data_IF_720453712899
#
_entry.id   IF_720453712899
#
_cell.length_a   1.000
_cell.length_b   1.000
_cell.length_c   1.000
_cell.angle_alpha   90.00
_cell.angle_beta   90.00
_cell.angle_gamma   90.00
#
_symmetry.space_group_name_H-M   'P 1'
#
loop_
_entity.id
_entity.type
_entity.pdbx_description
1 polymer ?
#
# COMPACT_ATOMS: atom_id res chain seq x y z
N UNK A 1 11.03 1.33 -32.41
CA UNK A 1 10.93 0.55 -31.54
C UNK A 1 11.65 0.06 -30.69
N UNK A 2 12.52 0.45 -30.24
CA UNK A 2 13.29 0.30 -29.28
C UNK A 2 12.67 1.05 -28.21
N UNK A 3 12.22 2.29 -28.46
CA UNK A 3 11.46 2.98 -27.44
C UNK A 3 10.68 2.73 -27.00
N UNK A 4 9.94 2.10 -27.15
CA UNK A 4 8.70 1.59 -26.89
C UNK A 4 8.70 0.11 -26.23
N UNK A 5 9.19 -0.52 -25.99
CA UNK A 5 10.13 -1.81 -25.25
C UNK A 5 9.77 -1.14 -23.55
N UNK A 6 11.44 0.02 -23.94
CA UNK A 6 11.81 0.79 -22.88
C UNK A 6 10.58 0.88 -21.95
N UNK A 7 9.64 1.61 -22.53
CA UNK A 7 8.43 2.43 -21.89
C UNK A 7 7.91 1.17 -21.14
N UNK A 8 7.36 0.16 -21.81
CA UNK A 8 6.52 -1.20 -21.31
C UNK A 8 7.72 -1.59 -20.12
N UNK A 9 8.70 -1.79 -20.21
CA UNK A 9 10.03 -2.70 -18.86
C UNK A 9 9.97 -1.33 -17.80
N UNK A 10 9.93 0.33 -18.12
CA UNK A 10 9.58 0.99 -16.65
C UNK A 10 8.48 1.11 -16.06
N UNK A 11 6.98 0.83 -16.87
CA UNK A 11 6.07 0.75 -16.77
C UNK A 11 5.66 -0.88 -15.79
N UNK A 12 6.43 -2.09 -16.25
CA UNK A 12 5.77 -2.92 -15.62
C UNK A 12 6.78 -2.85 -14.19
N UNK A 13 7.77 -2.04 -13.87
CA UNK A 13 8.98 -2.11 -12.92
C UNK A 13 8.54 -1.60 -12.05
N UNK A 14 7.78 -0.62 -12.56
CA UNK A 14 7.10 0.94 -11.28
C UNK A 14 6.16 -0.20 -10.78
N UNK A 15 5.03 -0.74 -11.74
CA UNK A 15 4.11 -1.93 -10.92
C UNK A 15 4.40 -2.60 -9.91
N UNK A 16 5.64 -3.50 -10.38
CA UNK A 16 6.22 -4.39 -9.64
C UNK A 16 6.88 -3.59 -8.14
N UNK A 17 7.52 -2.45 -8.24
CA UNK A 17 7.53 -1.80 -6.94
C UNK A 17 6.46 -1.46 -6.14
N UNK A 18 5.88 -0.51 -7.14
CA UNK A 18 4.61 -0.14 -6.00
C UNK A 18 3.78 -1.54 -5.42
N UNK A 19 3.70 -2.27 -5.70
CA UNK A 19 2.88 -3.69 -5.29
C UNK A 19 3.85 -4.62 -4.08
N UNK A 20 5.13 -4.35 -4.46
CA UNK A 20 5.81 -5.09 -3.47
C UNK A 20 5.97 -3.68 -1.68
N UNK A 21 6.05 -2.55 -2.50
CA UNK A 21 5.77 -1.48 -1.34
C UNK A 21 4.55 -1.70 -0.09
N UNK A 22 3.33 -1.51 -1.16
CA UNK A 22 2.47 -2.36 -0.69
C UNK A 22 2.45 -3.82 -0.13
N UNK A 23 2.74 -4.72 -0.33
CA UNK A 23 2.59 -5.93 0.65
C UNK A 23 3.48 -5.66 1.85
N UNK A 24 4.59 -4.87 1.99
CA UNK A 24 5.57 -4.87 3.23
C UNK A 24 4.14 -3.87 3.86
N UNK A 25 3.38 -3.19 3.74
CA UNK A 25 2.60 -2.68 4.36
C UNK A 25 1.32 -3.81 4.93
N UNK A 26 1.12 -4.11 3.69
CA UNK A 26 -0.15 -5.61 4.22
C UNK A 26 0.25 -6.08 5.44
N UNK A 27 2.04 -6.94 5.20
CA UNK A 27 2.47 -7.58 6.44
C UNK A 27 2.73 -6.75 7.36
N UNK A 28 2.90 -5.41 7.61
CA UNK A 28 2.49 -4.68 9.19
C UNK A 28 1.24 -4.79 9.70
N UNK A 29 0.09 -4.58 8.75
CA UNK A 29 -1.09 -5.30 9.31
C UNK A 29 -1.66 -6.32 9.42
N UNK A 30 -0.92 -7.29 9.12
CA UNK A 30 -1.23 -8.64 9.12
C UNK A 30 -0.75 -9.32 10.90
N UNK A 31 0.68 -8.43 10.76
CA UNK A 31 1.56 -8.63 12.00
C UNK A 31 0.52 -8.21 13.25
N UNK A 32 -0.22 -7.15 13.32
CA UNK A 32 -0.61 -6.10 14.14
C UNK A 32 -2.26 -7.41 14.43
N UNK A 33 -2.55 -8.13 13.28
CA UNK A 33 -3.72 -8.76 13.50
C UNK A 33 -3.75 -10.14 14.30
N UNK A 34 -2.09 -11.02 14.44
CA UNK A 34 -1.63 -12.05 14.65
C UNK A 34 -1.27 -11.61 16.07
N UNK A 35 -0.74 -10.63 16.72
CA UNK A 35 -0.80 -10.29 18.04
C UNK A 35 -1.81 -9.11 18.62
N UNK A 36 -3.02 -9.46 18.49
CA UNK A 36 -4.17 -9.16 19.15
C UNK A 36 -4.24 -8.99 20.63
N UNK A 37 -3.34 -9.67 21.02
CA UNK A 37 -3.00 -9.84 22.75
C UNK A 37 -2.02 -9.06 23.09
N UNK A 38 -1.57 -8.03 22.47
CA UNK A 38 -0.84 -6.66 22.99
C UNK A 38 -2.28 -5.61 22.92
N UNK A 39 -1.42 -4.37 23.76
CA UNK A 39 -2.53 -3.43 23.73
C UNK A 39 -2.21 -2.88 22.41
N UNK A 40 -2.99 -2.27 22.40
CA UNK A 40 -3.52 -1.26 20.80
C UNK A 40 -2.35 -0.01 21.40
N UNK A 41 -1.57 -0.29 20.73
CA UNK A 41 -0.42 1.38 20.74
C UNK A 41 -0.78 2.24 19.77
N UNK A 42 -0.93 3.42 20.41
CA UNK A 42 -1.44 4.43 19.13
C UNK A 42 -0.17 4.75 18.38
N UNK A 43 0.65 4.52 18.55
CA UNK A 43 1.82 4.43 17.83
C UNK A 43 1.90 3.33 16.62
N UNK A 44 0.98 2.39 16.61
CA UNK A 44 1.51 1.82 15.69
C UNK A 44 0.32 2.45 14.34
N UNK A 45 -1.09 2.88 14.75
CA UNK A 45 -1.69 3.39 14.03
C UNK A 45 -1.30 4.57 13.19
N UNK A 46 -0.50 5.30 13.56
CA UNK A 46 0.13 6.50 13.50
C UNK A 46 1.35 5.83 12.42
N UNK A 47 2.25 5.33 12.70
CA UNK A 47 2.57 4.75 11.78
C UNK A 47 2.17 3.81 10.56
N UNK A 48 1.49 3.16 10.51
CA UNK A 48 0.55 2.42 9.12
C UNK A 48 0.08 3.66 8.49
N UNK A 49 -0.39 4.70 9.07
CA UNK A 49 -1.03 6.12 8.17
C UNK A 49 -0.31 6.74 7.53
N UNK A 50 1.14 6.78 8.36
CA UNK A 50 2.70 7.49 7.49
C UNK A 50 2.89 6.61 6.76
N UNK A 51 2.94 5.20 6.79
CA UNK A 51 3.08 4.35 5.49
C UNK A 51 2.42 4.83 4.52
N UNK A 52 0.77 4.28 4.62
CA UNK A 52 0.12 4.61 3.73
C UNK A 52 -0.13 6.11 2.62
N UNK A 53 0.36 6.91 3.81
CA UNK A 53 0.69 8.58 3.16
C UNK A 53 1.79 8.03 2.11
N UNK A 54 2.85 7.63 2.92
CA UNK A 54 3.94 7.26 2.14
C UNK A 54 4.10 7.04 0.44
N UNK A 55 3.17 5.70 0.53
CA UNK A 55 2.58 4.68 -0.88
C UNK A 55 1.69 5.56 -1.63
N UNK A 56 0.82 6.81 -0.66
CA UNK A 56 0.24 7.17 -1.52
C UNK A 56 0.62 8.27 -2.76
N UNK A 57 1.85 8.96 -1.99
CA UNK A 57 2.83 10.04 -2.84
C UNK A 57 3.76 9.11 -4.02
N UNK A 58 4.35 8.09 -3.75
CA UNK A 58 4.69 7.06 -4.50
C UNK A 58 4.27 6.57 -5.54
N UNK A 59 2.60 6.66 -5.56
CA UNK A 59 1.94 6.56 -6.61
C UNK A 59 1.16 7.12 -7.15
N UNK A 60 0.88 8.12 -6.58
CA UNK A 60 0.53 9.80 -7.28
C UNK A 60 2.10 10.06 -8.38
N UNK A 61 3.08 9.85 -7.92
CA UNK A 61 4.26 10.69 -8.95
C UNK A 61 4.36 9.59 -9.88
N UNK A 62 4.13 8.13 -9.69
CA UNK A 62 3.89 7.30 -10.65
C UNK A 62 3.29 7.88 -11.52
N UNK A 63 1.88 7.96 -11.45
CA UNK A 63 0.76 8.18 -12.26
C UNK A 63 0.95 9.49 -12.82
N UNK A 64 1.38 10.61 -12.22
CA UNK A 64 1.82 12.01 -13.01
C UNK A 64 2.83 11.59 -14.25
N UNK A 65 3.74 10.46 -13.94
CA UNK A 65 4.75 10.10 -14.73
C UNK A 65 4.37 9.25 -16.11
N UNK A 66 3.27 9.09 -15.54
CA UNK A 66 2.46 8.28 -16.99
C UNK A 66 2.88 6.44 -16.44
N UNK A 67 3.66 6.20 -15.88
CA UNK A 67 4.16 4.94 -15.52
C UNK A 67 3.04 3.91 -14.90
N UNK A 68 2.25 4.30 -14.63
CA UNK A 68 0.50 3.34 -13.55
C UNK A 68 -0.14 4.14 -14.15
N UNK A 69 -1.77 3.44 -14.81
CA UNK A 69 -3.22 4.17 -14.63
C UNK A 69 -3.72 4.62 -13.37
N UNK A 70 -3.88 5.62 -12.93
CA UNK A 70 -4.42 6.13 -11.76
C UNK A 70 -5.70 5.05 -11.16
N UNK A 71 -6.38 4.00 -12.08
CA UNK A 71 -7.19 3.12 -11.55
C UNK A 71 -6.07 1.90 -11.04
N UNK A 72 -5.33 1.64 -11.44
CA UNK A 72 -4.52 0.59 -11.12
C UNK A 72 -3.49 1.27 -9.47
N UNK A 73 -3.67 2.63 -9.56
CA UNK A 73 -2.90 3.03 -8.02
C UNK A 73 -4.00 2.96 -7.06
N UNK A 74 -5.16 3.33 -7.19
CA UNK A 74 -6.09 3.42 -6.45
C UNK A 74 -6.35 2.01 -5.58
N UNK A 75 -6.53 0.74 -6.73
CA UNK A 75 -7.02 -1.02 -6.66
C UNK A 75 -5.39 -0.97 -5.77
N UNK A 76 -4.26 -0.86 -5.64
CA UNK A 76 -3.37 -0.48 -4.94
C UNK A 76 -4.08 -0.41 -3.27
N UNK A 77 -4.17 1.20 -3.08
CA UNK A 77 -4.34 1.76 -1.63
C UNK A 77 -5.41 1.32 -1.65
N UNK A 78 -7.01 0.91 -1.96
CA UNK A 78 -8.20 0.59 -1.63
C UNK A 78 -7.80 -1.16 -1.14
N UNK A 79 -7.38 -1.82 -1.47
CA UNK A 79 -6.67 -3.23 -0.87
C UNK A 79 -6.32 -3.15 0.50
N UNK A 80 -5.41 -2.39 0.89
CA UNK A 80 -4.73 -2.04 2.07
C UNK A 80 -5.92 -1.25 3.12
N UNK A 81 -6.60 -0.38 2.06
CA UNK A 81 -7.74 0.04 3.16
C UNK A 81 -8.63 -0.43 3.60
N UNK A 82 -9.12 -1.49 3.13
CA UNK A 82 -9.88 -2.41 3.32
C UNK A 82 -9.30 -3.18 4.61
N UNK A 83 -7.91 -3.76 4.81
CA UNK A 83 -6.97 -4.77 5.27
C UNK A 83 -7.07 -3.70 6.80
N UNK A 84 -7.15 -2.47 6.43
CA UNK A 84 -7.11 -1.83 8.04
C UNK A 84 -8.29 -1.54 7.99
N UNK A 85 -9.54 -1.48 7.40
CA UNK A 85 -11.10 -1.59 7.80
C UNK A 85 -11.29 -2.63 9.16
N UNK A 86 -10.69 -3.75 8.30
CA UNK A 86 -10.99 -4.99 8.87
C UNK A 86 -10.03 -5.66 10.30
N UNK A 87 -8.70 -4.56 10.42
CA UNK A 87 -8.28 -4.39 11.73
C UNK A 87 -8.77 -3.52 12.73
N UNK A 88 -9.27 -2.84 12.28
CA UNK A 88 -10.15 -1.78 13.03
C UNK A 88 -11.20 -2.17 13.68
N UNK A 89 -12.02 -3.02 12.83
CA UNK A 89 -13.56 -3.19 13.13
C UNK A 89 -13.24 -4.66 14.47
N UNK A 90 -11.87 -5.29 14.02
CA UNK A 90 -11.72 -6.36 14.93
C UNK A 90 -10.82 -6.02 16.49
N UNK A 91 -10.58 -4.54 16.20
CA UNK A 91 -9.97 -4.44 17.53
C UNK A 91 -10.72 -3.47 18.59
N UNK A 92 -12.22 -3.18 17.74
CA UNK A 92 -13.65 -2.53 18.62
C UNK A 92 -14.27 -3.29 19.36
N UNK A 93 -14.37 -4.55 18.65
CA UNK A 93 -14.88 -5.81 19.45
C UNK A 93 -14.91 -6.69 20.21
N UNK A 94 -13.64 -6.00 20.97
CA UNK A 94 -12.70 -6.58 22.47
C UNK A 94 -13.20 -5.82 23.54
#
# INVERSE_FOLDING_TARGET
MLASELIVDHQERANALLKADADKILKLIKVQMDNLTMPQCPLYEEVLDTQMFGLSREIDFAVRLGLIEEKTGKAILGELEKELSILHEASLRK
#
